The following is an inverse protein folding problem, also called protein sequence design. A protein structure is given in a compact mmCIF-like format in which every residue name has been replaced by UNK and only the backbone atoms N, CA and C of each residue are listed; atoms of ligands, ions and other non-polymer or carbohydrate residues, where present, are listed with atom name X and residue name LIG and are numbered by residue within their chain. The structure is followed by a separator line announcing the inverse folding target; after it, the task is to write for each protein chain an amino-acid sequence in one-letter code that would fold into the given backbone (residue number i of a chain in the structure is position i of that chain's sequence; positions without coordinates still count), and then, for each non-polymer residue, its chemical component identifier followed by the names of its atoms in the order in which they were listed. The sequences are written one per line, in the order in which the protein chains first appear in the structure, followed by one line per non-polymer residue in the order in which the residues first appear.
data_IF_965407862988
#
_entry.id   IF_965407862988
#
_cell.length_a   1.000
_cell.length_b   1.000
_cell.length_c   1.000
_cell.angle_alpha   90.00
_cell.angle_beta   90.00
_cell.angle_gamma   90.00
#
_symmetry.space_group_name_H-M   'P 1'
#
loop_
_entity.id
_entity.type
_entity.pdbx_description
1 polymer ?
#
# COMPACT_ATOMS: atom_id res chain seq x y z
N UNK A 1 -20.14 -1.99 16.08
CA UNK A 1 -19.38 -1.69 14.64
C UNK A 1 -17.95 -2.79 14.35
N UNK A 2 -17.79 -3.39 13.75
CA UNK A 2 -16.82 -4.39 14.01
C UNK A 2 -15.32 -3.16 13.85
N UNK A 3 -14.39 -3.31 14.89
CA UNK A 3 -13.35 -2.46 14.13
C UNK A 3 -12.40 -3.43 12.80
N UNK A 4 -12.55 -2.22 11.93
CA UNK A 4 -11.82 -2.42 10.98
C UNK A 4 -10.72 -2.81 11.29
N UNK A 5 -9.74 -3.83 10.98
CA UNK A 5 -8.22 -4.41 11.58
C UNK A 5 -7.35 -3.54 10.36
N UNK A 6 -6.87 -2.45 10.97
CA UNK A 6 -5.76 -1.01 10.02
C UNK A 6 -4.85 -1.98 10.01
N UNK A 7 -4.43 -2.69 10.73
CA UNK A 7 -3.10 -3.26 10.83
C UNK A 7 -2.14 -3.45 9.61
N UNK A 8 -1.45 -3.54 9.19
CA UNK A 8 -0.15 -3.93 8.06
C UNK A 8 0.21 -5.34 8.29
N UNK A 9 0.04 -6.38 7.09
CA UNK A 9 0.56 -7.58 6.63
C UNK A 9 2.33 -7.50 7.49
N UNK A 10 2.80 -6.88 7.26
CA UNK A 10 4.59 -5.90 7.53
C UNK A 10 4.34 -6.16 9.40
N UNK A 11 3.49 -6.38 10.10
CA UNK A 11 3.52 -6.36 11.62
C UNK A 11 2.88 -4.93 11.99
N UNK A 12 3.47 -4.30 10.93
CA UNK A 12 2.51 -2.48 12.03
C UNK A 12 1.27 -2.05 11.91
N UNK A 13 1.19 -1.52 13.41
CA UNK A 13 0.24 -1.43 14.11
C UNK A 13 -1.25 -0.45 12.83
N UNK A 14 -0.90 -0.16 12.47
CA UNK A 14 -1.70 1.15 11.12
C UNK A 14 -0.88 0.89 9.72
N UNK A 15 -1.82 0.84 8.62
CA UNK A 15 -1.46 0.83 7.50
C UNK A 15 -1.70 2.68 7.11
N UNK A 16 -0.32 3.23 7.38
CA UNK A 16 -0.28 4.54 6.77
C UNK A 16 0.68 4.38 5.22
N UNK A 17 -0.08 5.48 4.46
CA UNK A 17 0.25 5.02 3.16
C UNK A 17 1.42 5.44 2.70
N UNK A 18 2.60 6.25 3.47
CA UNK A 18 4.09 6.60 3.17
C UNK A 18 4.72 5.42 3.50
N UNK A 19 4.11 4.43 4.53
CA UNK A 19 4.52 3.30 4.83
C UNK A 19 4.38 2.04 3.74
N UNK A 20 3.13 2.41 3.77
CA UNK A 20 2.73 0.88 2.57
C UNK A 20 3.84 1.52 0.91
N UNK A 21 3.59 2.51 0.74
CA UNK A 21 4.28 2.85 -0.73
C UNK A 21 5.73 3.01 -0.41
N UNK A 22 6.63 3.50 0.33
CA UNK A 22 7.94 3.95 1.04
C UNK A 22 8.58 2.65 1.35
N UNK A 23 8.14 1.78 2.18
CA UNK A 23 9.01 1.51 3.41
C UNK A 23 8.27 0.04 4.02
N UNK A 24 7.33 -0.03 2.93
CA UNK A 24 6.82 -1.50 3.60
C UNK A 24 7.25 -2.99 3.07
N UNK A 25 8.20 -3.73 3.65
CA UNK A 25 8.66 -5.09 3.34
C UNK A 25 7.73 -5.96 2.71
N UNK A 26 6.17 -6.11 3.30
CA UNK A 26 5.50 -6.82 2.31
C UNK A 26 5.82 -6.39 0.89
N UNK A 27 5.60 -5.49 0.52
CA UNK A 27 5.05 -4.81 -0.80
C UNK A 27 7.04 -4.54 -1.47
N UNK A 28 8.13 -4.83 -0.60
CA UNK A 28 9.34 -4.47 -1.42
C UNK A 28 9.48 -4.70 -2.73
N UNK A 29 9.42 -5.91 -3.35
CA UNK A 29 9.37 -6.38 -4.26
C UNK A 29 8.00 -5.30 -5.77
N UNK A 30 7.45 -4.90 -5.04
CA UNK A 30 6.30 -4.05 -5.87
C UNK A 30 6.52 -2.55 -5.83
N UNK A 31 7.62 -2.36 -5.25
CA UNK A 31 7.76 -0.99 -4.87
C UNK A 31 8.90 -0.56 -6.79
N UNK A 32 9.10 -1.49 -6.77
CA UNK A 32 9.89 -1.67 -8.07
C UNK A 32 8.73 -0.56 -9.48
N UNK A 33 7.45 -1.07 -9.17
CA UNK A 33 6.28 -0.58 -9.92
C UNK A 33 6.63 0.90 -9.82
N UNK A 34 7.27 1.74 -8.42
CA UNK A 34 6.54 2.72 -8.15
C UNK A 34 7.75 3.22 -8.31
N UNK A 35 9.00 3.29 -8.03
CA UNK A 35 10.52 3.57 -8.53
C UNK A 35 10.43 4.22 -10.15
N UNK A 36 9.82 3.42 -10.79
CA UNK A 36 9.58 3.95 -12.32
C UNK A 36 9.20 5.27 -12.55
N UNK A 37 8.22 5.56 -11.47
CA UNK A 37 7.46 7.03 -11.55
C UNK A 37 8.18 7.88 -11.03
N UNK A 38 8.76 7.64 -9.74
CA UNK A 38 9.71 8.45 -8.72
C UNK A 38 10.78 7.53 -8.45
N UNK A 39 12.05 8.46 -8.61
CA UNK A 39 13.60 8.06 -8.32
C UNK A 39 13.06 8.20 -6.32
N UNK A 40 12.52 8.97 -5.88
CA UNK A 40 12.85 8.97 -4.70
C UNK A 40 11.13 8.31 -4.52
N UNK A 41 11.18 7.14 -3.43
CA UNK A 41 9.29 6.64 -3.05
C UNK A 41 8.99 7.66 -1.89
N UNK A 42 8.46 8.92 -2.00
CA UNK A 42 7.80 10.13 -1.28
C UNK A 42 6.03 10.05 -2.16
N UNK A 43 5.58 10.02 -0.71
CA UNK A 43 3.94 9.87 -1.15
C UNK A 43 3.70 10.76 -2.11
N UNK A 44 4.14 12.38 -1.78
CA UNK A 44 3.60 13.32 -2.54
C UNK A 44 4.57 13.52 -4.11
N UNK A 45 5.46 12.85 -4.28
CA UNK A 45 6.02 12.74 -5.48
C UNK A 45 5.13 12.05 -6.37
N UNK A 46 4.58 10.92 -5.63
CA UNK A 46 3.90 10.26 -6.68
C UNK A 46 2.63 10.36 -6.62
N UNK A 47 2.49 11.23 -5.93
CA UNK A 47 0.78 12.04 -5.99
C UNK A 47 0.74 13.17 -6.92
N UNK A 48 2.14 13.63 -7.32
CA UNK A 48 2.35 15.18 -7.73
C UNK A 48 2.43 14.72 -9.58
N UNK A 49 2.61 13.59 -10.08
CA UNK A 49 3.01 13.51 -11.30
C UNK A 49 1.72 12.49 -12.22
N UNK A 50 1.53 12.55 -13.21
CA UNK A 50 0.60 11.86 -13.99
C UNK A 50 1.14 10.55 -13.70
N UNK A 51 2.52 10.22 -13.75
CA UNK A 51 3.06 8.64 -13.69
C UNK A 51 3.34 8.61 -12.69
N UNK A 52 3.26 9.07 -11.44
CA UNK A 52 3.19 8.45 -10.47
C UNK A 52 1.88 8.27 -9.53
N UNK A 53 1.14 8.50 -10.51
CA UNK A 53 -0.45 8.45 -9.72
C UNK A 53 -1.07 7.23 -10.91
N UNK A 54 -0.34 6.88 -12.16
CA UNK A 54 -0.41 5.75 -13.01
C UNK A 54 0.30 4.27 -12.43
N UNK A 55 1.57 4.72 -11.84
CA UNK A 55 2.15 3.63 -10.88
C UNK A 55 1.42 3.23 -9.83
N UNK A 56 0.82 3.94 -9.12
CA UNK A 56 0.03 4.05 -7.77
C UNK A 56 -1.17 3.40 -8.21
N UNK A 57 -1.72 3.27 -9.43
CA UNK A 57 -2.96 2.19 -9.56
C UNK A 57 -2.12 1.03 -10.04
N UNK A 58 -1.45 0.79 -10.89
CA UNK A 58 -0.58 -0.41 -10.92
C UNK A 58 -0.25 -1.17 -10.06
N UNK A 59 0.56 -0.10 -8.46
CA UNK A 59 0.74 -1.30 -7.43
C UNK A 59 -0.63 -1.33 -6.90
N UNK A 60 -1.80 -0.89 -6.60
CA UNK A 60 -2.86 -1.06 -6.06
C UNK A 60 -3.50 -1.95 -6.58
N UNK A 61 -3.38 -2.14 -7.88
CA UNK A 61 -3.90 -3.45 -8.53
C UNK A 61 -3.12 -4.89 -8.55
N UNK A 62 -2.03 -4.51 -8.15
CA UNK A 62 -0.98 -5.84 -8.10
C UNK A 62 -0.77 -6.06 -6.41
N UNK A 63 -0.83 -5.14 -5.72
CA UNK A 63 -0.74 -5.62 -4.20
C UNK A 63 -2.37 -5.82 -3.55
N UNK A 64 -3.06 -5.45 -4.10
CA UNK A 64 -4.25 -5.20 -3.03
C UNK A 64 -4.58 -4.46 -2.20
N UNK A 65 -3.25 -3.57 -1.66
CA UNK A 65 -3.25 -3.03 -0.60
C UNK A 65 -4.22 -1.88 -0.41
N UNK A 66 -4.58 -1.33 0.67
CA UNK A 66 -5.43 -0.31 1.16
C UNK A 66 -7.33 -0.74 1.00
N UNK A 67 -7.13 -2.78 0.35
CA UNK A 67 -8.43 -3.40 0.59
C UNK A 67 -8.62 -3.10 2.34
N UNK A 68 -10.26 -3.16 2.39
CA UNK A 68 -10.49 -3.58 4.02
C UNK A 68 -10.26 -4.88 3.77
N UNK A 69 -9.40 -5.20 5.35
CA UNK A 69 -9.76 -6.78 5.19
C UNK A 69 -10.91 -7.13 5.66
N UNK A 70 -11.72 -7.60 5.50
CA UNK A 70 -13.00 -8.28 5.58
C UNK A 70 -12.51 -9.25 6.87
N UNK A 71 -13.58 -9.04 8.03
CA UNK A 71 -13.36 -9.64 9.44
C UNK A 71 -13.18 -11.32 9.11
N UNK A 72 -12.38 -12.11 9.62
CA UNK A 72 -12.19 -13.51 9.39
C UNK A 72 -13.69 -13.90 9.40
N UNK A 73 -14.38 -14.36 9.56
CA UNK A 73 -15.53 -15.71 9.24
C UNK A 73 -15.33 -16.19 10.54
N UNK A 74 -16.42 -16.28 11.22
CA UNK A 74 -16.16 -16.71 12.49
C UNK A 74 -16.36 -18.37 12.55
N UNK A 75 -15.73 -18.97 13.17
CA UNK A 75 -15.71 -20.43 12.57
C UNK A 75 -17.14 -21.25 13.22
N UNK A 76 -17.57 -22.21 12.44
CA UNK A 76 -19.32 -22.64 12.86
C UNK A 76 -18.95 -23.33 13.94
#
# INVERSE_FOLDING_TARGET
VPADDRSCPCGQPIQLRDHILASCPTYGNQHGILKTAAEVLVTSDILRTRSGVEALIAFIHTTNAFKKQQPPTPPD
#
